data_IF_491092415886
#
_entry.id   IF_491092415886
#
_cell.length_a   1.000
_cell.length_b   1.000
_cell.length_c   1.000
_cell.angle_alpha   90.00
_cell.angle_beta   90.00
_cell.angle_gamma   90.00
#
_symmetry.space_group_name_H-M   'P 1'
#
loop_
_entity.id
_entity.type
_entity.pdbx_description
1 polymer ?
#
# COMPACT_ATOMS: atom_id res chain seq x y z
N UNK A 1 48.63 -1.36 31.44
CA UNK A 1 47.65 -1.58 32.25
C UNK A 1 46.43 -0.98 31.92
N UNK A 2 46.41 0.75 31.82
CA UNK A 2 45.41 1.96 31.15
C UNK A 2 45.48 1.63 29.73
N UNK A 3 46.07 1.09 28.98
CA UNK A 3 45.28 0.96 27.15
C UNK A 3 44.46 -0.01 27.19
N UNK A 4 44.15 -1.45 28.01
CA UNK A 4 43.24 -1.93 27.87
C UNK A 4 41.77 -2.09 27.87
N UNK A 5 41.72 -1.10 29.39
CA UNK A 5 40.72 -0.57 29.87
C UNK A 5 39.80 0.69 29.03
N UNK A 6 40.56 1.24 28.40
CA UNK A 6 39.78 2.35 27.21
C UNK A 6 39.43 1.89 25.96
N UNK A 7 39.94 0.73 25.80
CA UNK A 7 39.82 -0.14 24.15
C UNK A 7 38.49 -0.62 24.74
N UNK A 8 38.33 -1.25 26.06
CA UNK A 8 37.44 -2.24 26.58
C UNK A 8 36.07 -1.22 27.02
N UNK A 9 36.48 0.33 27.58
CA UNK A 9 34.86 1.24 27.33
C UNK A 9 34.50 1.18 25.98
N UNK A 10 35.25 1.80 25.07
CA UNK A 10 35.10 2.30 23.46
C UNK A 10 34.22 1.08 22.79
N UNK A 11 34.87 -0.25 23.02
CA UNK A 11 33.96 -1.32 22.33
C UNK A 11 32.67 -1.54 22.83
N UNK A 12 32.36 -1.31 24.31
CA UNK A 12 31.21 -1.48 25.21
C UNK A 12 30.44 -0.31 24.54
N UNK A 13 30.93 1.15 24.17
CA UNK A 13 29.95 2.08 24.12
C UNK A 13 29.74 1.83 22.09
N UNK A 14 30.33 1.36 21.58
CA UNK A 14 30.29 1.43 20.48
C UNK A 14 28.88 -0.19 20.18
N UNK A 15 29.05 -1.11 21.19
CA UNK A 15 28.39 -2.17 21.08
C UNK A 15 26.73 -1.60 21.50
N UNK A 16 26.66 -0.40 22.62
CA UNK A 16 25.54 -0.17 22.88
C UNK A 16 24.87 0.80 22.29
N UNK A 17 25.66 1.74 21.43
CA UNK A 17 25.05 2.66 20.09
C UNK A 17 24.52 1.44 19.14
N UNK A 18 25.16 0.42 18.79
CA UNK A 18 24.57 -0.28 17.43
C UNK A 18 23.21 -1.03 17.89
N UNK A 19 22.94 -1.64 19.62
CA UNK A 19 21.96 -2.07 19.53
C UNK A 19 20.87 -1.08 20.04
N UNK A 20 21.03 0.25 20.20
CA UNK A 20 19.96 1.55 20.48
C UNK A 20 19.45 1.59 19.23
N UNK A 21 20.19 1.50 18.14
CA UNK A 21 20.10 1.59 16.72
C UNK A 21 18.86 0.54 16.27
N UNK A 22 19.09 -0.70 16.51
CA UNK A 22 18.24 -1.77 16.19
C UNK A 22 17.01 -1.51 16.71
N UNK A 23 16.41 -1.02 17.87
CA UNK A 23 15.62 -0.22 18.81
C UNK A 23 13.92 0.35 18.06
N UNK A 24 14.81 1.34 17.30
CA UNK A 24 14.03 2.45 16.36
C UNK A 24 13.43 1.86 15.16
N UNK A 25 13.85 0.31 14.97
CA UNK A 25 12.93 -0.80 13.72
C UNK A 25 11.90 -0.64 13.92
N UNK A 26 11.12 -0.19 14.64
CA UNK A 26 9.44 -0.59 14.91
C UNK A 26 8.19 0.53 14.46
N UNK A 27 9.03 0.42 13.11
CA UNK A 27 7.71 0.85 12.42
C UNK A 27 7.10 -0.50 12.07
N UNK A 28 5.76 -0.60 12.35
CA UNK A 28 5.40 -1.59 12.03
C UNK A 28 4.52 -1.52 10.08
N UNK A 29 4.35 -2.71 9.72
CA UNK A 29 4.35 -2.58 8.62
C UNK A 29 2.40 -2.56 8.80
N UNK A 30 1.77 -2.18 7.86
CA UNK A 30 0.65 -2.23 7.46
C UNK A 30 -0.16 -3.70 7.24
N UNK A 31 -0.95 -4.29 8.16
CA UNK A 31 -1.59 -5.80 8.09
C UNK A 31 -2.56 -6.06 7.05
N UNK A 32 -2.62 -6.62 6.40
CA UNK A 32 -3.29 -7.51 5.24
C UNK A 32 -3.79 -8.48 5.20
N UNK A 33 -3.97 -9.21 6.51
CA UNK A 33 -3.90 -11.05 6.52
C UNK A 33 -5.16 -11.11 7.18
N UNK A 34 -6.22 -10.28 7.33
CA UNK A 34 -7.16 -9.88 7.60
C UNK A 34 -8.53 -9.72 6.54
N UNK A 35 -8.36 -8.86 5.74
CA UNK A 35 -9.11 -8.00 4.60
C UNK A 35 -9.84 -9.36 4.07
N UNK A 36 -11.12 -8.50 4.13
CA UNK A 36 -12.25 -9.65 3.08
C UNK A 36 -12.03 -8.79 1.77
N UNK A 37 -12.43 -9.67 0.96
CA UNK A 37 -12.33 -9.05 -0.45
C UNK A 37 -13.67 -9.56 -1.07
N UNK A 38 -14.47 -8.76 -1.37
CA UNK A 38 -15.66 -8.61 -2.56
C UNK A 38 -15.47 -8.64 -3.75
N UNK A 39 -15.47 -9.41 -5.01
CA UNK A 39 -14.82 -9.08 -6.14
C UNK A 39 -16.60 -8.72 -7.15
N UNK A 40 -17.31 -8.58 -6.28
CA UNK A 40 -18.75 -8.20 -6.85
C UNK A 40 -19.00 -9.34 -8.33
N UNK A 41 -19.47 -8.30 -9.23
CA UNK A 41 -20.10 -8.86 -10.30
C UNK A 41 -19.06 -8.29 -11.30
N UNK A 42 -18.48 -8.83 -12.33
CA UNK A 42 -17.59 -8.65 -13.44
C UNK A 42 -18.04 -8.96 -14.57
N UNK A 43 -18.44 -8.77 -16.03
CA UNK A 43 -18.34 -8.97 -17.06
C UNK A 43 -16.47 -9.02 -18.00
N UNK A 44 -15.99 -7.81 -17.55
CA UNK A 44 -15.17 -7.72 -17.74
C UNK A 44 -13.71 -8.27 -17.42
N UNK A 45 -13.65 -8.71 -16.15
CA UNK A 45 -12.42 -8.77 -15.45
C UNK A 45 -12.66 -10.75 -14.92
N UNK A 46 -11.40 -11.33 -14.82
CA UNK A 46 -11.55 -12.28 -14.21
C UNK A 46 -11.38 -12.18 -12.77
N UNK A 47 -11.83 -13.56 -11.67
CA UNK A 47 -10.98 -13.52 -10.54
C UNK A 47 -9.64 -13.02 -10.79
N UNK A 48 -8.89 -14.20 -11.39
CA UNK A 48 -7.23 -14.01 -11.52
C UNK A 48 -6.81 -12.31 -11.45
N UNK A 49 -7.21 -11.85 -12.56
CA UNK A 49 -7.28 -10.22 -13.10
C UNK A 49 -7.66 -9.41 -11.88
N UNK A 50 -8.30 -9.73 -10.90
CA UNK A 50 -8.81 -8.65 -9.72
C UNK A 50 -7.79 -9.35 -8.72
N UNK A 51 -7.38 -10.38 -8.50
CA UNK A 51 -6.67 -11.00 -7.31
C UNK A 51 -5.17 -9.76 -7.85
N UNK A 52 -4.59 -10.16 -9.05
CA UNK A 52 -3.16 -9.27 -9.40
C UNK A 52 -3.41 -7.71 -9.16
N UNK A 53 -3.98 -7.16 -9.19
CA UNK A 53 -4.77 -5.68 -8.91
C UNK A 53 -4.78 -5.85 -7.20
N UNK A 54 -5.67 -6.58 -6.99
CA UNK A 54 -5.48 -6.53 -5.19
C UNK A 54 -4.11 -6.64 -4.25
N UNK A 55 -2.90 -7.44 -5.48
CA UNK A 55 -2.00 -7.59 -4.72
C UNK A 55 -0.91 -6.91 -4.78
N UNK A 56 -1.59 -5.88 -6.34
CA UNK A 56 -0.31 -4.76 -6.30
C UNK A 56 -0.95 -3.35 -5.14
N UNK A 57 -2.18 -3.58 -4.64
CA UNK A 57 -3.06 -2.43 -3.51
C UNK A 57 -2.32 -3.41 -2.30
N UNK A 58 -2.50 -4.26 -1.83
CA UNK A 58 -1.68 -4.75 -0.35
C UNK A 58 -0.25 -4.40 -0.59
N UNK A 59 0.41 -4.57 -1.45
CA UNK A 59 2.00 -4.10 -1.36
C UNK A 59 1.80 -2.86 -0.99
N UNK A 60 1.01 -1.95 -1.49
CA UNK A 60 1.28 -0.65 -1.17
C UNK A 60 0.75 -0.19 0.29
N UNK A 61 -0.14 -0.72 0.85
CA UNK A 61 -0.88 -0.77 2.10
C UNK A 61 0.35 -1.28 2.97
N UNK A 62 1.22 -2.32 3.07
CA UNK A 62 1.92 -2.70 3.62
C UNK A 62 2.67 -1.77 4.05
N UNK A 63 3.12 -0.49 3.33
CA UNK A 63 3.46 1.24 3.71
C UNK A 63 3.10 1.84 4.70
N UNK A 64 1.30 1.25 5.16
CA UNK A 64 1.37 2.24 6.17
C UNK A 64 1.35 1.78 7.14
N UNK A 65 2.86 1.85 7.82
CA UNK A 65 2.69 1.30 9.57
C UNK A 65 1.40 1.22 10.19
N UNK A 66 1.17 -0.06 10.97
CA UNK A 66 0.17 0.03 12.11
C UNK A 66 -1.03 -0.08 11.84
N UNK A 67 -1.24 0.19 10.59
CA UNK A 67 -2.75 0.75 9.49
C UNK A 67 -3.53 -1.07 9.71
N UNK A 68 -4.49 -1.60 9.69
CA UNK A 68 -4.90 -2.92 9.24
C UNK A 68 -5.87 -2.52 8.36
N UNK A 69 -5.65 -3.49 7.38
CA UNK A 69 -6.75 -3.83 6.20
C UNK A 69 -7.86 -4.68 6.33
N UNK A 70 -9.07 -3.57 6.27
CA UNK A 70 -10.13 -4.63 6.62
C UNK A 70 -10.87 -4.98 5.23
N UNK A 71 -11.29 -4.15 4.71
CA UNK A 71 -12.03 -4.57 3.28
C UNK A 71 -11.29 -4.24 1.82
N UNK A 72 -11.46 -4.91 0.99
CA UNK A 72 -11.47 -4.41 -0.80
C UNK A 72 -12.80 -4.97 -1.05
N UNK A 73 -13.35 -3.97 -1.96
CA UNK A 73 -14.42 -4.25 -3.11
C UNK A 73 -14.22 -3.89 -4.04
N UNK A 74 -14.46 -4.70 -5.27
CA UNK A 74 -15.06 -4.15 -6.51
C UNK A 74 -15.86 -2.96 -7.11
N UNK A 75 -15.37 -1.87 -7.42
CA UNK A 75 -16.53 -0.62 -7.37
C UNK A 75 -17.65 -1.63 -8.83
N UNK A 76 -17.10 -1.55 -10.33
CA UNK A 76 -18.24 -1.95 -10.64
C UNK A 76 -17.40 -1.76 -12.13
N UNK A 77 -17.71 -2.67 -13.14
CA UNK A 77 -17.54 -2.58 -14.94
C UNK A 77 -17.76 -1.32 -15.35
N UNK A 78 -19.00 -0.36 -14.54
CA UNK A 78 -19.24 0.63 -15.47
C UNK A 78 -18.58 1.84 -15.02
N UNK A 79 -18.29 1.67 -13.33
CA UNK A 79 -17.18 2.79 -13.34
C UNK A 79 -16.08 2.37 -13.94
N UNK A 80 -15.40 1.01 -13.95
CA UNK A 80 -14.15 0.62 -14.20
C UNK A 80 -13.67 0.77 -15.76
N UNK A 81 -14.59 0.79 -16.66
CA UNK A 81 -14.87 0.40 -18.28
C UNK A 81 -15.32 2.10 -18.86
N UNK A 82 -15.47 2.95 -17.87
CA UNK A 82 -15.58 4.51 -17.74
C UNK A 82 -14.65 5.37 -18.91
N UNK A 83 -15.06 5.61 -19.83
CA UNK A 83 -14.15 6.22 -21.08
C UNK A 83 -12.95 7.31 -20.14
N UNK A 84 -13.95 8.31 -19.72
CA UNK A 84 -13.32 9.30 -18.62
C UNK A 84 -12.30 8.94 -17.56
N UNK A 85 -12.79 8.34 -16.74
CA UNK A 85 -11.40 7.08 -15.71
C UNK A 85 -10.52 7.03 -16.83
N UNK A 86 -10.33 6.28 -17.57
CA UNK A 86 -9.40 5.33 -18.53
C UNK A 86 -8.78 7.17 -18.73
N UNK A 87 -9.26 8.00 -19.26
CA UNK A 87 -8.29 8.81 -19.79
C UNK A 87 -7.48 9.61 -18.84
N UNK A 88 -8.40 10.06 -17.51
CA UNK A 88 -7.89 9.90 -16.21
C UNK A 88 -6.95 9.57 -16.29
N UNK A 89 -6.74 8.21 -16.18
CA UNK A 89 -5.26 7.39 -15.42
C UNK A 89 -4.09 7.46 -16.50
N UNK A 90 -4.92 7.73 -17.61
CA UNK A 90 -3.25 8.30 -18.88
C UNK A 90 -2.86 9.91 -18.77
N UNK A 91 -3.78 10.60 -17.71
CA UNK A 91 -3.04 11.71 -17.51
C UNK A 91 -2.55 11.65 -16.58
N UNK A 92 -2.34 10.51 -15.36
CA UNK A 92 -1.82 10.50 -13.92
C UNK A 92 -0.55 9.81 -14.43
N UNK A 93 0.30 9.62 -16.05
CA UNK A 93 0.57 8.74 -16.54
C UNK A 93 2.36 9.39 -15.76
N UNK A 94 3.60 8.98 -15.55
CA UNK A 94 4.55 9.21 -15.88
C UNK A 94 5.48 8.76 -16.82
N UNK A 95 5.00 7.90 -17.76
CA UNK A 95 5.68 7.65 -18.95
C UNK A 95 4.89 8.19 -20.20
N UNK A 96 5.21 8.56 -21.07
CA UNK A 96 4.72 9.07 -22.42
C UNK A 96 4.36 7.79 -23.07
N UNK A 97 5.34 7.34 -23.36
CA UNK A 97 5.25 5.74 -24.21
C UNK A 97 4.19 4.75 -23.84
N UNK A 98 4.04 4.66 -22.65
CA UNK A 98 3.01 3.48 -22.07
C UNK A 98 1.20 4.19 -21.76
N UNK A 99 0.60 3.98 -22.83
CA UNK A 99 -1.18 4.09 -22.89
C UNK A 99 -1.69 2.69 -22.10
N UNK A 100 -2.46 3.67 -20.97
CA UNK A 100 -3.57 2.57 -20.33
C UNK A 100 -4.39 2.48 -21.43
N UNK A 101 -5.33 1.07 -21.20
CA UNK A 101 -6.42 0.94 -21.95
C UNK A 101 -7.31 0.28 -21.42
N UNK A 102 -7.30 0.10 -20.03
CA UNK A 102 -7.99 -0.80 -18.78
C UNK A 102 -7.54 -0.21 -17.25
N UNK A 103 -8.60 0.15 -16.35
CA UNK A 103 -8.90 0.51 -15.25
C UNK A 103 -9.58 0.00 -14.70
N UNK A 104 -9.21 -0.17 -13.08
CA UNK A 104 -9.64 -1.48 -11.90
C UNK A 104 -10.05 -0.34 -11.07
N UNK A 105 -10.92 -0.61 -10.06
CA UNK A 105 -10.97 0.49 -8.83
C UNK A 105 -11.21 -0.51 -8.02
N UNK A 106 -11.27 -0.56 -6.67
CA UNK A 106 -11.38 -0.92 -5.84
C UNK A 106 -11.70 0.28 -4.47
N UNK A 107 -12.81 -0.08 -3.66
CA UNK A 107 -13.07 0.62 -2.40
C UNK A 107 -12.18 -0.12 -1.47
N UNK A 108 -11.63 0.36 -0.44
CA UNK A 108 -11.41 -0.11 1.13
C UNK A 108 -11.91 0.51 2.50
N UNK A 109 -11.67 -0.44 3.23
CA UNK A 109 -11.88 0.52 4.48
C UNK A 109 -10.70 0.08 5.69
N UNK A 110 -10.16 0.53 6.16
CA UNK A 110 -9.14 0.59 7.42
C UNK A 110 -8.81 0.61 8.03
N UNK A 111 -8.14 0.59 9.16
CA UNK A 111 -8.28 1.32 10.38
C UNK A 111 -6.54 1.77 10.78
N UNK A 112 -6.74 2.57 11.07
CA UNK A 112 -5.36 3.90 11.45
C UNK A 112 -5.05 2.84 12.88
N UNK A 113 -3.34 3.24 13.53
CA UNK A 113 -3.27 2.60 14.52
C UNK A 113 -3.27 3.22 16.08
N UNK A 114 -3.18 2.52 16.67
CA UNK A 114 -4.19 3.04 18.10
C UNK A 114 -3.28 4.55 18.40
N UNK A 115 -1.97 4.03 18.09
CA UNK A 115 -1.07 5.43 18.90
C UNK A 115 -0.48 5.77 17.32
N UNK A 116 -1.22 6.75 17.11
CA UNK A 116 -1.01 7.28 15.64
C UNK A 116 -0.30 8.48 15.88
N UNK A 117 0.61 8.84 15.00
CA UNK A 117 0.95 9.90 14.55
C UNK A 117 1.18 10.65 13.26
N UNK A 118 1.22 11.84 12.99
CA UNK A 118 1.66 12.36 11.84
C UNK A 118 -0.05 12.87 10.88
N UNK A 119 -0.11 12.27 9.57
CA UNK A 119 -1.23 12.08 9.32
C UNK A 119 -2.39 11.28 9.63
N UNK A 120 -2.47 10.44 10.65
CA UNK A 120 -3.52 9.71 10.78
C UNK A 120 -4.08 10.07 12.39
N UNK A 121 -5.27 10.29 12.20
CA UNK A 121 -6.12 9.99 13.56
C UNK A 121 -5.84 9.08 14.18
N UNK A 122 -5.82 8.34 15.69
CA UNK A 122 -5.42 7.28 16.60
C UNK A 122 -6.72 6.70 16.34
N UNK A 123 -6.68 4.97 16.20
CA UNK A 123 -7.65 4.12 15.82
C UNK A 123 -9.04 4.81 15.04
N UNK A 124 -9.06 5.18 13.97
CA UNK A 124 -10.15 5.61 13.14
C UNK A 124 -10.34 5.30 12.20
N UNK A 125 -11.79 4.76 11.32
CA UNK A 125 -11.68 4.04 10.28
C UNK A 125 -11.87 4.78 9.20
N UNK A 126 -10.98 4.50 7.96
CA UNK A 126 -10.98 5.21 7.15
C UNK A 126 -12.04 4.45 5.78
N UNK A 127 -11.82 5.03 4.82
CA UNK A 127 -12.40 4.36 3.23
C UNK A 127 -11.81 5.12 1.93
N UNK A 128 -11.07 4.59 1.60
CA UNK A 128 -10.62 5.16 0.57
C UNK A 128 -10.40 4.05 -0.82
N UNK A 129 -10.56 4.48 -2.12
CA UNK A 129 -10.90 4.30 -3.61
C UNK A 129 -8.79 4.11 -3.62
N UNK A 130 -9.01 2.81 -4.55
CA UNK A 130 -7.99 2.68 -5.13
C UNK A 130 -8.20 2.12 -6.67
N UNK A 131 -7.13 3.30 -7.73
CA UNK A 131 -7.35 2.92 -8.83
C UNK A 131 -6.39 2.72 -9.51
N UNK A 132 -6.04 1.97 -10.34
CA UNK A 132 -4.90 1.12 -10.92
C UNK A 132 -5.52 1.08 -12.43
N UNK A 133 -4.35 1.06 -13.60
CA UNK A 133 -4.43 1.06 -14.81
C UNK A 133 -3.53 0.11 -15.63
N UNK A 134 -3.93 -0.57 -16.70
CA UNK A 134 -2.71 -1.11 -17.33
C UNK A 134 -2.86 -1.29 -19.02
N UNK A 135 -1.80 -1.21 -19.83
CA UNK A 135 -1.86 -1.48 -21.35
C UNK A 135 -1.74 -2.50 -21.28
N UNK A 136 -2.12 -2.81 -22.76
CA UNK A 136 -1.83 -3.84 -23.26
C UNK A 136 -1.34 -4.99 -22.94
N UNK A 137 -1.75 -6.15 -22.37
CA UNK A 137 -0.92 -7.17 -21.65
C UNK A 137 -0.02 -6.60 -20.88
N UNK A 138 -0.07 -5.68 -20.35
CA UNK A 138 0.67 -5.11 -19.33
C UNK A 138 0.11 -5.32 -17.72
N UNK A 139 1.49 -5.47 -16.84
CA UNK A 139 0.69 -5.18 -15.50
C UNK A 139 -0.14 -4.22 -14.86
N UNK A 140 -0.74 -4.34 -13.65
CA UNK A 140 -1.75 -3.55 -13.36
C UNK A 140 -0.40 -2.55 -12.31
N UNK A 141 -0.56 -1.39 -12.54
CA UNK A 141 -0.10 -0.43 -11.79
C UNK A 141 -0.69 0.69 -11.21
N UNK A 142 -0.64 0.87 -9.92
CA UNK A 142 -1.31 1.93 -9.09
C UNK A 142 -1.08 3.24 -9.42
N UNK A 143 -2.23 3.99 -9.42
CA UNK A 143 -1.97 5.33 -10.15
C UNK A 143 -2.51 5.83 -9.06
N UNK A 144 -3.45 6.28 -8.41
CA UNK A 144 -3.63 6.99 -7.29
C UNK A 144 -4.54 6.11 -6.23
N UNK A 145 -4.43 6.81 -4.83
CA UNK A 145 -5.49 6.10 -3.91
C UNK A 145 -5.60 7.47 -2.87
N UNK A 146 -7.11 7.63 -2.38
CA UNK A 146 -7.73 8.51 -1.42
C UNK A 146 -9.09 8.11 -1.06
N UNK A 147 -9.74 9.65 -0.73
CA UNK A 147 -11.33 9.98 -0.65
C UNK A 147 -11.53 10.31 -2.38
#
# INVERSE_FOLDING_TARGET
MKKIGETMKRTITVILCFVIFFLFVGCGKGDVSQVKIDYGTSSTYSKEEMDSAIDVIKKQFLLFGGCELHSLSYMSDEVCNNADNIDWMNDLRTDDNEVFIQCIAFDSSFRSPKKAGGEWESNKEYTWSWWLARSKDGEWKLMTWGY
#
